data_IF_107087353358
#
_entry.id   IF_107087353358
#
_cell.length_a   1.000
_cell.length_b   1.000
_cell.length_c   1.000
_cell.angle_alpha   90.00
_cell.angle_beta   90.00
_cell.angle_gamma   90.00
#
_symmetry.space_group_name_H-M   'P 1'
#
loop_
_entity.id
_entity.type
_entity.pdbx_description
1 polymer ?
#
# COMPACT_ATOMS: atom_id res chain seq x y z
N UNK A 1 -22.03 -31.30 11.16
CA UNK A 1 -20.46 -30.90 10.89
C UNK A 1 -19.77 -31.29 10.49
N UNK A 2 -18.80 -31.61 9.32
CA UNK A 2 -18.18 -32.14 8.96
C UNK A 2 -17.42 -31.66 9.69
N UNK A 3 -16.75 -32.68 10.60
CA UNK A 3 -15.18 -32.56 11.84
C UNK A 3 -14.11 -33.36 10.80
N UNK A 4 -13.47 -32.35 10.39
CA UNK A 4 -12.09 -32.89 9.99
C UNK A 4 -11.27 -31.82 9.09
N UNK A 5 -10.36 -32.01 8.88
CA UNK A 5 -9.78 -30.93 7.80
C UNK A 5 -10.29 -30.94 6.37
N UNK A 6 -11.07 -29.88 5.87
CA UNK A 6 -11.62 -29.53 4.35
C UNK A 6 -11.13 -27.85 4.54
N UNK A 7 -11.23 -28.04 2.72
CA UNK A 7 -10.45 -27.04 2.54
C UNK A 7 -11.32 -25.41 2.81
N UNK A 8 -12.71 -25.90 3.41
CA UNK A 8 -13.55 -24.75 3.86
C UNK A 8 -12.70 -24.28 5.29
N UNK A 9 -12.35 -25.17 6.05
CA UNK A 9 -12.09 -24.96 7.29
C UNK A 9 -10.64 -24.81 7.01
N UNK A 10 -9.83 -24.63 5.94
CA UNK A 10 -8.48 -24.17 6.25
C UNK A 10 -8.57 -23.25 5.84
N UNK A 11 -9.11 -22.77 4.90
CA UNK A 11 -9.45 -21.29 4.28
C UNK A 11 -10.03 -20.43 5.46
N UNK A 12 -11.14 -20.90 6.40
CA UNK A 12 -11.68 -20.22 7.42
C UNK A 12 -10.59 -19.70 8.73
N UNK A 13 -10.16 -21.17 8.94
CA UNK A 13 -8.87 -20.90 9.69
C UNK A 13 -7.63 -19.91 9.53
N UNK A 14 -7.56 -19.87 8.17
CA UNK A 14 -6.50 -18.22 7.73
C UNK A 14 -6.76 -17.53 7.73
N UNK A 15 -8.45 -17.34 6.96
CA UNK A 15 -8.95 -16.13 7.44
C UNK A 15 -9.67 -15.58 8.62
N UNK A 16 -9.75 -15.97 9.98
CA UNK A 16 -9.42 -15.94 10.93
C UNK A 16 -8.73 -15.03 11.56
N UNK A 17 -7.68 -15.97 11.48
CA UNK A 17 -5.89 -15.60 11.99
C UNK A 17 -5.91 -14.30 11.34
N UNK A 18 -5.68 -14.25 10.30
CA UNK A 18 -5.74 -12.75 9.22
C UNK A 18 -6.17 -11.88 9.65
N UNK A 19 -7.78 -11.71 10.26
CA UNK A 19 -8.83 -10.74 10.97
C UNK A 19 -8.04 -10.47 11.97
N UNK A 20 -7.15 -10.73 13.07
CA UNK A 20 -6.44 -10.75 13.98
C UNK A 20 -5.02 -9.88 14.05
N UNK A 21 -4.70 -9.57 12.80
CA UNK A 21 -3.65 -9.43 12.06
C UNK A 21 -3.33 -7.45 11.99
N UNK A 22 -4.33 -7.05 13.10
CA UNK A 22 -4.50 -5.68 13.42
C UNK A 22 -3.46 -4.94 13.73
N UNK A 23 -2.27 -3.57 12.80
CA UNK A 23 -1.43 -3.57 12.72
C UNK A 23 -2.04 -1.31 13.54
N UNK A 24 -2.22 -1.35 14.35
CA UNK A 24 -2.20 -0.14 14.72
C UNK A 24 -1.05 0.78 14.77
N UNK A 25 -0.97 1.85 13.79
CA UNK A 25 -0.51 2.90 13.45
C UNK A 25 -0.83 4.08 14.54
N UNK A 26 0.63 5.51 14.35
CA UNK A 26 0.38 6.40 15.03
C UNK A 26 -0.84 7.46 14.33
N UNK A 27 -1.03 7.34 12.97
CA UNK A 27 -2.21 7.75 12.40
C UNK A 27 -3.66 7.32 13.15
N UNK A 28 -3.69 6.07 13.51
CA UNK A 28 -5.22 5.67 14.04
C UNK A 28 -5.34 6.24 15.58
N UNK A 29 -4.29 6.33 16.26
CA UNK A 29 -4.37 7.17 17.13
C UNK A 29 -4.62 9.06 16.99
N UNK A 30 -3.74 9.61 15.76
CA UNK A 30 -4.41 11.25 15.72
C UNK A 30 -6.02 11.02 15.13
N UNK A 31 -6.70 9.90 14.59
CA UNK A 31 -7.66 9.90 14.03
C UNK A 31 -8.66 9.76 15.64
N UNK A 32 -8.38 8.68 16.62
CA UNK A 32 -9.10 8.73 18.00
C UNK A 32 -8.92 9.99 18.69
N UNK A 33 -8.19 11.47 18.28
CA UNK A 33 -7.89 12.42 18.72
C UNK A 33 -6.14 13.10 19.50
N UNK A 34 -5.55 11.90 19.71
CA UNK A 34 -4.54 12.51 19.57
C UNK A 34 -3.92 13.30 18.48
N UNK A 35 -3.85 14.79 18.58
CA UNK A 35 -3.58 15.50 18.12
C UNK A 35 -1.99 15.34 17.70
N UNK A 36 -1.25 14.71 18.76
CA UNK A 36 0.31 15.10 18.62
C UNK A 36 0.82 13.70 18.67
N UNK A 37 -0.05 12.58 17.94
CA UNK A 37 0.79 11.20 17.50
C UNK A 37 1.06 11.36 15.72
N UNK A 38 0.81 12.60 15.18
CA UNK A 38 1.58 12.74 14.35
C UNK A 38 2.26 13.68 14.20
N UNK A 39 3.86 13.93 13.53
CA UNK A 39 4.45 15.12 13.63
C UNK A 39 3.78 16.23 12.44
N UNK A 40 4.09 17.57 13.00
CA UNK A 40 3.65 18.80 12.40
C UNK A 40 4.16 18.44 10.18
N UNK A 41 5.34 17.61 10.06
CA UNK A 41 5.71 17.17 8.70
C UNK A 41 4.49 15.83 7.81
N UNK A 42 3.94 15.29 8.74
CA UNK A 42 3.40 14.02 8.52
C UNK A 42 1.61 14.59 8.70
N UNK A 43 1.38 15.48 9.28
CA UNK A 43 -0.30 16.38 9.13
C UNK A 43 -0.07 17.15 7.79
N UNK A 44 1.31 17.76 7.42
CA UNK A 44 1.22 18.28 6.46
C UNK A 44 1.06 17.24 4.91
N UNK A 45 1.71 16.22 4.85
CA UNK A 45 1.94 15.21 4.21
C UNK A 45 0.04 14.45 3.70
N UNK A 46 -0.56 14.60 5.25
CA UNK A 46 -1.78 13.73 4.91
C UNK A 46 -2.53 15.43 4.29
N UNK A 47 -2.13 16.55 4.11
CA UNK A 47 -2.71 17.70 3.68
C UNK A 47 -2.85 17.02 2.53
N UNK A 48 -1.47 16.80 2.17
CA UNK A 48 -0.94 16.92 0.37
C UNK A 48 -1.61 15.63 -0.49
N UNK A 49 -2.14 15.05 0.62
CA UNK A 49 -2.27 13.53 0.11
C UNK A 49 -3.78 13.68 -0.29
N UNK A 50 -4.83 14.54 0.63
CA UNK A 50 -6.08 14.78 0.41
C UNK A 50 -6.27 15.49 -0.90
N UNK A 51 -5.14 16.69 -0.76
CA UNK A 51 -5.43 17.71 -1.90
C UNK A 51 -4.92 17.24 -2.84
N UNK A 52 -3.99 16.15 -3.26
CA UNK A 52 -3.94 15.57 -4.91
C UNK A 52 -4.93 14.64 -4.78
N UNK A 53 -6.08 14.75 -3.83
CA UNK A 53 -7.01 13.54 -4.38
C UNK A 53 -7.15 11.85 -4.28
N UNK A 54 -6.06 11.55 -3.88
CA UNK A 54 -5.57 10.41 -3.32
C UNK A 54 -7.25 9.58 -2.85
N UNK A 55 -7.71 10.11 -1.76
CA UNK A 55 -8.93 10.04 -0.83
C UNK A 55 -10.20 9.56 -1.64
N UNK A 56 -9.98 10.04 -3.00
CA UNK A 56 -11.10 9.44 -3.83
C UNK A 56 -11.00 7.83 -3.98
N UNK A 57 -9.80 7.51 -4.09
CA UNK A 57 -9.61 5.38 -4.03
C UNK A 57 -9.26 4.99 -3.13
N UNK A 58 -8.38 6.02 -2.46
CA UNK A 58 -8.00 5.24 -0.67
C UNK A 58 -8.53 6.05 0.62
N UNK A 59 -9.86 5.52 0.78
CA UNK A 59 -10.23 5.50 1.93
C UNK A 59 -10.57 4.96 2.94
N UNK A 60 -11.55 4.77 4.03
CA UNK A 60 -12.13 4.18 5.12
C UNK A 60 -10.87 3.27 5.85
N UNK A 61 -11.21 2.14 6.82
CA UNK A 61 -10.57 2.29 8.06
C UNK A 61 -8.98 1.88 7.81
N UNK A 62 -9.22 1.11 6.82
CA UNK A 62 -8.12 0.76 5.82
C UNK A 62 -7.05 1.48 4.81
N UNK A 63 -7.98 2.54 4.89
CA UNK A 63 -7.16 3.39 3.44
C UNK A 63 -6.84 3.21 2.13
N UNK A 64 -8.49 1.98 1.78
CA UNK A 64 -8.18 1.96 0.61
C UNK A 64 -9.33 0.04 0.88
N UNK A 65 -9.22 -0.87 0.20
CA UNK A 65 -9.62 -2.12 0.31
C UNK A 65 -11.06 -2.21 -0.04
N UNK A 66 -11.55 -0.98 -0.39
CA UNK A 66 -13.15 -1.24 -0.62
C UNK A 66 -13.64 -1.12 -1.89
N UNK A 67 -12.82 -0.77 -2.80
CA UNK A 67 -13.34 -1.12 -4.41
C UNK A 67 -12.73 -1.40 -5.30
N UNK A 68 -12.59 -1.78 -6.43
CA UNK A 68 -11.91 -1.81 -7.84
C UNK A 68 -11.90 -0.60 -8.18
N UNK A 69 -10.93 -0.73 -8.89
CA UNK A 69 -10.65 0.88 -10.06
C UNK A 69 -9.91 0.32 -10.92
N UNK A 70 -9.79 0.74 -12.29
CA UNK A 70 -8.79 0.59 -13.25
C UNK A 70 -7.74 1.18 -12.97
N UNK A 71 -6.36 0.59 -13.73
CA UNK A 71 -4.94 0.61 -13.46
C UNK A 71 -5.14 2.02 -14.69
N UNK A 72 -4.57 2.96 -14.36
CA UNK A 72 -4.76 3.93 -15.60
C UNK A 72 -5.93 4.81 -15.50
N UNK A 73 -6.46 5.40 -15.09
CA UNK A 73 -7.99 5.86 -14.83
C UNK A 73 -7.94 7.10 -16.16
N UNK A 74 -6.72 7.83 -16.32
CA UNK A 74 -6.46 9.15 -16.67
C UNK A 74 -5.43 8.79 -18.05
N UNK A 75 -4.59 8.16 -17.39
CA UNK A 75 -3.97 8.20 -18.32
C UNK A 75 -2.79 6.69 -18.24
N UNK A 76 -3.06 5.67 -19.81
CA UNK A 76 -2.39 4.44 -19.88
C UNK A 76 -1.20 3.92 -18.62
N UNK A 77 -1.93 3.37 -18.25
CA UNK A 77 -0.43 2.85 -17.49
C UNK A 77 0.54 1.74 -17.79
N UNK A 78 -0.31 1.17 -18.85
CA UNK A 78 0.34 -0.50 -19.76
C UNK A 78 1.23 0.33 -20.32
N UNK A 79 0.80 1.13 -21.22
CA UNK A 79 1.14 2.07 -22.29
C UNK A 79 2.91 3.09 -21.87
N UNK A 80 2.51 3.31 -20.92
CA UNK A 80 3.66 4.47 -20.18
C UNK A 80 4.71 3.49 -19.38
N UNK A 81 4.33 1.99 -18.88
CA UNK A 81 5.11 1.51 -18.47
C UNK A 81 6.41 0.44 -19.35
N UNK A 82 5.55 0.23 -21.42
CA UNK A 82 6.43 0.10 -22.01
C UNK A 82 6.71 -1.09 -21.88
N UNK A 83 6.57 -2.26 -21.41
CA UNK A 83 6.67 -3.78 -21.02
C UNK A 83 5.23 -4.17 -21.66
N UNK A 84 5.37 -5.49 -22.61
CA UNK A 84 4.45 -6.11 -23.36
C UNK A 84 3.39 -6.69 -22.26
N UNK A 85 2.05 -6.91 -22.21
CA UNK A 85 1.16 -7.09 -21.29
C UNK A 85 0.99 -8.84 -21.47
N UNK A 86 0.78 -8.69 -19.97
CA UNK A 86 0.42 -9.82 -19.39
C UNK A 86 -0.26 -10.64 -18.76
N UNK A 87 -0.71 -11.77 -18.51
CA UNK A 87 -2.41 -11.95 -17.90
C UNK A 87 -3.01 -11.75 -16.57
N UNK A 88 -1.35 -11.48 -15.60
CA UNK A 88 -1.36 -10.46 -14.20
C UNK A 88 -2.60 -9.21 -14.57
N UNK A 89 -1.90 -8.64 -15.83
CA UNK A 89 -2.40 -6.72 -16.21
C UNK A 89 -3.97 -7.36 -16.68
N UNK A 90 -4.46 -8.40 -17.18
CA UNK A 90 -6.17 -8.36 -17.28
C UNK A 90 -6.50 -7.70 -15.88
N UNK A 91 -6.28 -8.26 -14.65
CA UNK A 91 -6.71 -8.20 -13.53
C UNK A 91 -7.72 -8.77 -12.92
N UNK A 92 -9.15 -7.88 -12.62
CA UNK A 92 -10.58 -8.17 -12.14
C UNK A 92 -10.73 -9.32 -13.24
N UNK A 93 -10.43 -9.29 -14.84
CA UNK A 93 -11.34 -9.90 -15.77
C UNK A 93 -10.77 -11.22 -15.61
N UNK A 94 -9.75 -11.51 -15.30
CA UNK A 94 -9.64 -13.13 -15.24
C UNK A 94 -10.19 -13.98 -14.31
N UNK A 95 -11.14 -13.30 -13.53
CA UNK A 95 -12.33 -13.97 -12.54
C UNK A 95 -13.32 -13.86 -13.38
N UNK A 96 -13.75 -12.51 -13.94
CA UNK A 96 -15.30 -12.56 -14.39
C UNK A 96 -15.40 -12.74 -15.97
N UNK A 97 -14.33 -12.57 -16.58
CA UNK A 97 -14.88 -12.48 -17.85
C UNK A 97 -15.08 -11.68 -18.75
N UNK A 98 -15.48 -10.26 -17.89
CA UNK A 98 -16.22 -9.16 -18.51
C UNK A 98 -15.02 -8.46 -18.73
N UNK A 99 -15.45 -8.02 -20.24
CA UNK A 99 -14.27 -6.86 -20.48
C UNK A 99 -14.73 -5.43 -19.46
N UNK A 100 -15.63 -5.45 -19.25
CA UNK A 100 -15.69 -4.20 -18.58
C UNK A 100 -14.68 -3.77 -17.52
N UNK A 101 -14.35 -5.46 -16.55
CA UNK A 101 -13.46 -5.45 -15.59
C UNK A 101 -12.08 -5.36 -16.10
N UNK A 102 -11.92 -5.60 -17.16
CA UNK A 102 -10.41 -5.26 -17.67
C UNK A 102 -9.70 -4.11 -17.26
N UNK A 103 -8.24 -4.58 -17.03
CA UNK A 103 -7.50 -3.47 -15.84
C UNK A 103 -8.17 -2.94 -14.49
N UNK A 104 -9.03 -3.77 -14.13
CA UNK A 104 -9.32 -3.32 -12.88
C UNK A 104 -8.78 -4.24 -11.73
N UNK A 105 -8.29 -3.29 -10.91
CA UNK A 105 -7.43 -4.16 -9.24
C UNK A 105 -8.54 -3.73 -7.97
N UNK A 106 -8.57 -4.34 -7.15
CA UNK A 106 -8.96 -3.58 -5.78
C UNK A 106 -8.17 -2.93 -5.79
N UNK A 107 -8.73 -1.52 -4.99
CA UNK A 107 -7.79 -0.61 -4.47
C UNK A 107 -6.74 -1.00 -3.20
N UNK A 108 -5.39 -1.21 -2.96
CA UNK A 108 -4.89 -1.14 -1.83
C UNK A 108 -5.06 -1.02 -0.95
N UNK A 109 -4.87 -1.70 0.42
CA UNK A 109 -5.05 -1.00 1.50
C UNK A 109 -3.55 -0.33 1.63
N UNK A 110 -3.48 1.29 2.18
CA UNK A 110 -1.84 1.74 2.50
C UNK A 110 -1.29 1.60 3.76
N UNK A 111 -2.05 0.77 4.66
CA UNK A 111 -1.71 0.55 5.81
C UNK A 111 -0.23 -0.07 5.88
N UNK A 112 0.91 -0.02 6.48
CA UNK A 112 1.91 -0.95 6.41
C UNK A 112 2.71 -0.41 4.80
N UNK A 113 2.23 0.56 4.18
CA UNK A 113 2.55 0.52 2.38
C UNK A 113 4.26 0.77 2.09
N UNK A 114 4.79 1.32 3.50
CA UNK A 114 6.13 1.82 3.56
C UNK A 114 7.14 0.33 3.41
N UNK A 115 6.33 -0.79 3.84
CA UNK A 115 7.45 -1.70 4.18
C UNK A 115 7.15 -3.02 3.23
N UNK A 116 6.12 -2.43 1.99
CA UNK A 116 5.93 -3.55 0.73
C UNK A 116 6.22 -3.36 -0.43
N UNK A 117 7.03 -2.87 -0.82
CA UNK A 117 8.72 -2.74 -1.57
C UNK A 117 8.65 -3.91 -2.38
N UNK A 118 8.63 -4.10 -3.78
CA UNK A 118 8.28 -3.33 -4.94
C UNK A 118 6.87 -3.04 -4.49
N UNK A 119 5.86 -2.02 -5.54
CA UNK A 119 5.34 -1.99 -5.72
C UNK A 119 4.00 -1.85 -7.13
N UNK A 120 2.67 -1.79 -7.21
CA UNK A 120 2.10 -2.26 -7.96
C UNK A 120 1.90 -3.85 -8.35
N UNK A 121 1.02 -4.61 -9.28
CA UNK A 121 0.93 -5.72 -9.21
C UNK A 121 1.71 -6.30 -10.14
N UNK A 122 2.39 -5.94 -10.45
CA UNK A 122 3.70 -6.10 -11.39
C UNK A 122 4.97 -5.67 -10.86
N UNK A 123 5.43 -5.68 -9.22
CA UNK A 123 6.16 -4.51 -8.92
C UNK A 123 7.16 -3.57 -9.87
N UNK A 124 6.39 -2.94 -10.69
CA UNK A 124 7.20 -1.91 -11.64
C UNK A 124 8.14 -0.63 -11.08
N UNK A 125 7.13 -0.61 -9.51
CA UNK A 125 7.71 0.78 -8.90
C UNK A 125 8.50 0.26 -8.05
N UNK A 126 9.59 0.56 -7.77
CA UNK A 126 10.62 -0.14 -6.93
C UNK A 126 10.53 0.92 -5.35
N UNK A 127 10.38 2.09 -5.98
CA UNK A 127 10.15 2.79 -3.91
C UNK A 127 8.72 3.66 -4.42
N UNK A 128 8.77 4.45 -3.17
CA UNK A 128 7.10 4.46 -2.44
C UNK A 128 7.00 5.86 -3.41
N UNK A 129 8.11 6.28 -3.85
CA UNK A 129 8.12 7.94 -4.23
C UNK A 129 7.59 8.20 -5.80
N UNK A 130 8.22 6.68 -6.71
CA UNK A 130 7.81 6.12 -7.95
C UNK A 130 6.29 5.97 -8.11
N UNK A 131 5.90 4.90 -6.87
CA UNK A 131 4.76 4.41 -6.78
C UNK A 131 3.77 5.90 -6.53
N UNK A 132 3.52 6.72 -5.56
CA UNK A 132 3.43 7.98 -5.36
C UNK A 132 2.99 8.95 -6.86
N UNK A 133 4.22 9.04 -7.91
CA UNK A 133 4.27 9.66 -8.90
C UNK A 133 3.59 9.15 -9.82
N UNK A 134 3.84 8.20 -10.01
CA UNK A 134 3.09 7.16 -11.05
C UNK A 134 1.86 7.24 -10.78
N UNK A 135 1.27 6.91 -9.42
CA UNK A 135 -0.62 6.99 -9.24
C UNK A 135 -1.28 8.59 -9.52
N UNK A 136 -0.30 9.15 -9.00
CA UNK A 136 -0.45 10.53 -9.32
C UNK A 136 -0.94 10.98 -10.76
N UNK A 137 0.35 11.04 -11.72
CA UNK A 137 0.00 10.68 -12.97
C UNK A 137 -1.19 9.76 -13.44
N UNK A 138 -0.99 8.59 -12.80
CA UNK A 138 -2.04 7.79 -14.41
C UNK A 138 -3.57 7.66 -13.85
N UNK A 139 -3.70 8.18 -12.34
CA UNK A 139 -5.26 8.01 -11.56
C UNK A 139 -5.79 9.22 -11.66
N UNK A 140 -4.80 10.12 -11.60
CA UNK A 140 -5.29 11.49 -11.05
C UNK A 140 -4.86 12.58 -12.45
N UNK A 141 -4.63 12.31 -13.12
CA UNK A 141 -3.40 13.16 -14.46
C UNK A 141 -2.54 14.18 -14.16
N UNK A 142 -1.68 14.07 -12.61
CA UNK A 142 -1.28 15.27 -12.16
C UNK A 142 0.50 14.98 -11.94
N UNK A 143 1.29 16.19 -12.16
CA UNK A 143 2.39 15.75 -12.34
C UNK A 143 2.87 16.33 -10.96
N UNK A 144 3.06 15.84 -9.74
CA UNK A 144 3.41 16.06 -8.51
C UNK A 144 4.85 16.68 -8.25
N UNK A 145 5.40 18.01 -8.24
CA UNK A 145 6.67 18.26 -7.79
C UNK A 145 7.32 17.46 -6.30
N UNK A 146 8.33 17.43 -6.58
CA UNK A 146 9.51 16.59 -5.93
C UNK A 146 9.07 16.57 -4.37
N UNK A 147 8.78 17.95 -3.49
CA UNK A 147 8.63 18.85 -2.43
C UNK A 147 7.32 17.94 -2.39
N UNK A 148 6.12 17.84 -3.00
CA UNK A 148 4.71 17.34 -2.80
C UNK A 148 4.94 15.86 -2.52
N UNK A 149 5.85 15.33 -3.55
CA UNK A 149 6.06 13.27 -3.44
C UNK A 149 6.42 13.01 -1.85
N UNK A 150 7.53 14.14 -1.55
CA UNK A 150 8.28 13.83 0.28
C UNK A 150 7.00 14.03 0.93
N UNK A 151 5.87 14.98 0.86
CA UNK A 151 5.34 15.21 1.99
C UNK A 151 4.49 14.04 2.08
N UNK A 152 3.75 13.75 0.75
CA UNK A 152 2.95 12.71 0.45
C UNK A 152 3.94 11.07 1.21
N UNK A 153 4.92 10.52 1.09
CA UNK A 153 5.94 9.69 1.29
C UNK A 153 5.68 9.68 3.10
N UNK A 154 6.02 11.37 3.47
CA UNK A 154 5.98 11.32 4.94
C UNK A 154 5.30 11.10 5.84
N UNK A 155 3.67 11.11 5.26
CA UNK A 155 2.60 10.74 5.52
C UNK A 155 2.54 9.03 5.88
N UNK A 156 2.73 8.84 4.06
CA UNK A 156 2.55 7.05 4.12
C UNK A 156 3.13 6.54 5.19
N UNK A 157 4.51 6.71 5.60
CA UNK A 157 5.08 6.23 6.55
C UNK A 157 4.42 6.26 7.80
N UNK A 158 3.95 6.99 8.80
CA UNK A 158 3.09 7.36 9.55
C UNK A 158 1.67 5.87 9.61
N UNK A 159 1.77 5.47 8.41
CA UNK A 159 0.59 4.31 8.42
C UNK A 159 1.55 2.97 9.15
N UNK A 160 2.59 3.02 9.21
CA UNK A 160 3.59 1.95 9.33
C UNK A 160 2.67 1.56 10.97
N UNK A 161 2.21 0.31 11.11
CA UNK A 161 2.14 -0.21 12.37
C UNK A 161 2.58 -0.92 13.40
N UNK A 162 2.40 -1.30 14.59
CA UNK A 162 2.91 -2.26 15.13
C UNK A 162 2.77 -3.61 15.12
N UNK A 163 3.30 -4.76 14.77
CA UNK A 163 2.72 -6.34 14.24
C UNK A 163 2.23 -6.60 15.99
N UNK A 164 0.75 -7.42 16.37
CA UNK A 164 0.83 -7.80 17.26
C UNK A 164 2.14 -8.97 17.94
N UNK A 165 2.37 -8.47 19.14
CA UNK A 165 2.84 -9.81 19.88
C UNK A 165 3.05 -11.22 20.02
N UNK A 166 1.81 -11.74 19.17
CA UNK A 166 0.52 -13.07 19.27
C UNK A 166 0.83 -13.55 17.89
N UNK A 167 1.53 -12.31 16.85
CA UNK A 167 1.51 -12.47 15.26
C UNK A 167 3.13 -12.94 15.26
N UNK A 168 3.90 -12.66 16.13
CA UNK A 168 5.29 -12.77 15.84
C UNK A 168 5.62 -14.71 16.03
N UNK A 169 5.82 -15.13 14.45
CA UNK A 169 6.56 -16.32 14.97
C UNK A 169 6.95 -16.21 16.05
N UNK A 170 8.12 -17.47 16.92
CA UNK A 170 8.90 -17.54 17.87
C UNK A 170 9.65 -17.56 16.78
N UNK A 171 10.99 -17.16 17.10
CA UNK A 171 12.07 -17.51 16.33
C UNK A 171 12.53 -19.02 16.35
N UNK A 172 12.56 -19.13 14.83
CA UNK A 172 12.81 -21.09 14.90
C UNK A 172 14.31 -21.00 15.03
N UNK A 173 14.10 -21.82 16.31
CA UNK A 173 16.14 -22.28 16.80
C UNK A 173 16.53 -22.99 15.55
N UNK A 174 16.87 -22.46 14.66
CA UNK A 174 17.92 -22.79 13.47
C UNK A 174 18.00 -21.69 12.46
N UNK A 175 16.86 -20.52 12.34
CA UNK A 175 17.11 -19.40 11.07
C UNK A 175 17.84 -18.19 11.70
N UNK A 176 18.94 -18.22 10.83
CA UNK A 176 19.79 -16.69 11.73
C UNK A 176 18.65 -15.46 11.47
N UNK A 177 18.42 -14.47 12.41
CA UNK A 177 17.38 -13.44 12.29
C UNK A 177 18.23 -12.88 10.98
N UNK A 178 17.07 -12.85 10.01
CA UNK A 178 17.32 -11.53 8.95
C UNK A 178 17.67 -10.15 9.30
N UNK A 179 19.15 -9.79 8.96
CA UNK A 179 19.48 -8.22 9.12
C UNK A 179 17.84 -7.34 9.62
N UNK A 180 18.09 -6.66 10.14
CA UNK A 180 16.85 -5.62 10.26
C UNK A 180 17.19 -4.71 8.78
N UNK A 181 16.34 -4.11 7.76
CA UNK A 181 16.36 -3.88 6.75
C UNK A 181 17.12 -2.75 6.78
N UNK A 182 18.21 -2.14 6.24
CA UNK A 182 18.94 -1.35 6.50
C UNK A 182 18.30 0.20 6.08
N UNK A 183 18.40 1.11 6.92
CA UNK A 183 17.40 2.56 7.16
C UNK A 183 17.97 3.00 5.72
N UNK A 184 17.24 3.78 4.60
CA UNK A 184 17.81 4.27 3.25
C UNK A 184 19.07 5.18 3.89
N UNK A 185 20.19 5.37 3.24
CA UNK A 185 21.16 6.18 3.21
C UNK A 185 20.80 7.10 3.32
N UNK A 186 21.22 8.48 4.17
CA UNK A 186 20.90 9.59 3.89
C UNK A 186 21.52 10.38 2.73
N UNK A 187 20.71 11.04 1.86
CA UNK A 187 21.47 11.59 0.67
C UNK A 187 22.68 12.11 0.81
N UNK A 188 23.80 12.97 0.12
CA UNK A 188 24.68 13.14 0.31
C UNK A 188 24.52 14.76 0.03
N UNK A 189 25.03 15.02 0.97
CA UNK A 189 24.89 16.98 0.99
C UNK A 189 25.62 17.10 -0.49
N UNK A 190 25.09 18.29 -1.19
CA UNK A 190 25.23 19.20 -1.85
C UNK A 190 26.43 19.85 -1.82
N UNK A 191 27.64 19.43 -2.15
CA UNK A 191 28.58 20.57 -1.88
C UNK A 191 28.13 22.10 -2.56
N UNK A 192 28.83 23.28 -1.98
CA UNK A 192 28.51 24.28 -2.43
C UNK A 192 29.39 24.22 -3.56
#
# INVERSE_FOLDING_TARGET
QATGITEINVRDAIATYEMSLVTPSRFDRYLGGDRNALTAAEREGLTEFVNAGCTACHTGINIGGTMYQKMGLVQNYFQRRGTPLTDADNGRFNVTHAESDRHFFKVPTLRNVALTAPYFHDGAAATLDEAVRTMALVQLGRTLEPAQVQRIVTFLNALTGEIPAGARMPPNEGTPAAAPAAAPAAAPAAAQ
#
